data_IF_624886420082
#
_entry.id   IF_624886420082
#
_cell.length_a   1.000
_cell.length_b   1.000
_cell.length_c   1.000
_cell.angle_alpha   90.00
_cell.angle_beta   90.00
_cell.angle_gamma   90.00
#
_symmetry.space_group_name_H-M   'P 1'
#
loop_
_entity.id
_entity.type
_entity.pdbx_description
1 polymer ?
#
# COMPACT_ATOMS: atom_id res chain seq x y z
N UNK A 1 16.80 1.29 7.58
CA UNK A 1 15.25 0.93 7.67
C UNK A 1 14.57 0.69 6.69
N UNK A 2 13.88 -0.34 6.80
CA UNK A 2 12.58 -0.84 5.62
C UNK A 2 11.63 0.88 5.64
N UNK A 3 11.74 0.72 4.72
CA UNK A 3 10.94 1.97 3.74
C UNK A 3 9.45 1.56 2.84
N UNK A 4 8.66 2.35 3.61
CA UNK A 4 7.15 1.94 3.52
C UNK A 4 6.53 3.36 3.16
N UNK A 5 5.99 2.91 1.49
CA UNK A 5 5.35 4.10 0.87
C UNK A 5 3.59 4.03 1.33
N UNK A 6 2.97 5.07 1.54
CA UNK A 6 1.25 4.69 1.69
C UNK A 6 1.25 6.15 1.11
N UNK A 7 0.12 5.33 -0.07
CA UNK A 7 -0.75 5.94 -0.89
C UNK A 7 -2.31 5.61 -0.59
N UNK A 8 -2.83 6.85 -0.02
CA UNK A 8 -4.51 7.11 0.09
C UNK A 8 -4.66 8.46 -0.23
N UNK A 9 -5.99 8.94 -0.93
CA UNK A 9 -6.68 10.75 -0.52
C UNK A 9 -6.74 10.69 0.29
N UNK A 10 -6.67 9.80 1.37
CA UNK A 10 -8.08 10.64 3.01
C UNK A 10 -6.83 10.81 4.13
N UNK A 11 -6.23 12.00 3.97
CA UNK A 11 -5.10 12.46 4.68
C UNK A 11 -5.13 12.32 6.31
N UNK A 12 -6.14 11.93 6.98
CA UNK A 12 -6.61 11.08 8.35
C UNK A 12 -6.00 9.64 8.31
N UNK A 13 -6.30 9.22 7.42
CA UNK A 13 -5.98 7.51 7.32
C UNK A 13 -4.22 7.37 7.14
N UNK A 14 -3.27 8.42 6.59
CA UNK A 14 -2.14 8.64 6.14
C UNK A 14 -1.49 8.58 7.13
N UNK A 15 -1.81 10.11 7.87
CA UNK A 15 -1.01 10.19 8.78
C UNK A 15 -1.22 9.40 10.11
N UNK A 16 -2.77 8.50 10.44
CA UNK A 16 -2.44 7.33 11.50
C UNK A 16 -1.62 6.40 11.14
N UNK A 17 -1.66 6.13 9.87
CA UNK A 17 -0.51 4.89 9.52
C UNK A 17 0.41 5.44 9.62
N UNK A 18 1.30 6.37 8.81
CA UNK A 18 2.46 7.12 9.29
C UNK A 18 3.12 6.80 10.85
N UNK A 19 2.39 7.83 11.47
CA UNK A 19 2.35 7.92 13.10
C UNK A 19 2.86 6.05 14.25
N UNK A 20 2.02 5.61 13.57
CA UNK A 20 2.20 3.96 14.19
C UNK A 20 3.29 3.30 13.59
N UNK A 21 3.49 3.65 12.30
CA UNK A 21 4.41 2.66 11.13
C UNK A 21 5.63 3.10 11.51
N UNK A 22 5.83 4.87 12.01
CA UNK A 22 7.30 5.00 12.32
C UNK A 22 7.23 4.83 14.24
N UNK A 23 6.51 4.62 14.58
CA UNK A 23 6.60 4.10 16.14
C UNK A 23 7.31 3.05 16.27
N UNK A 24 7.03 2.01 14.84
CA UNK A 24 7.28 0.32 15.00
C UNK A 24 9.38 0.62 14.36
N UNK A 25 9.47 1.97 14.08
CA UNK A 25 10.87 1.53 13.57
C UNK A 25 10.80 1.95 11.71
N UNK A 26 10.10 1.89 10.99
CA UNK A 26 9.51 1.98 9.82
C UNK A 26 10.12 3.67 9.63
N UNK A 27 11.27 3.98 7.93
CA UNK A 27 10.78 5.58 7.43
C UNK A 27 9.68 5.19 6.45
N UNK A 28 8.76 6.14 6.87
CA UNK A 28 7.39 6.43 6.09
C UNK A 28 7.45 7.66 5.21
N UNK A 29 6.82 7.21 3.90
CA UNK A 29 6.96 8.03 2.87
C UNK A 29 5.39 8.12 2.72
N UNK A 30 4.88 9.22 1.72
CA UNK A 30 3.59 9.20 2.21
C UNK A 30 3.07 9.96 0.35
N UNK A 31 2.10 9.82 -0.08
CA UNK A 31 1.12 9.99 -1.41
C UNK A 31 -0.31 10.49 -1.55
N UNK A 32 -1.15 11.39 -1.78
CA UNK A 32 -2.39 11.70 -1.82
C UNK A 32 -3.23 11.06 -2.84
N UNK A 33 -2.23 10.77 -4.11
CA UNK A 33 -3.15 10.56 -5.26
C UNK A 33 -2.51 9.45 -6.06
N UNK A 34 -2.80 8.48 -6.93
CA UNK A 34 -2.35 7.74 -7.72
C UNK A 34 -0.80 8.49 -8.59
N UNK A 35 -1.14 9.21 -9.15
CA UNK A 35 0.37 9.60 -10.20
C UNK A 35 1.53 10.10 -9.12
N UNK A 36 1.34 10.81 -8.11
CA UNK A 36 2.54 11.04 -6.79
C UNK A 36 3.16 9.36 -6.14
N UNK A 37 1.61 8.60 -5.98
CA UNK A 37 2.08 7.10 -5.87
C UNK A 37 2.77 6.70 -6.58
N UNK A 38 2.88 6.54 -7.59
CA UNK A 38 3.55 5.40 -8.77
C UNK A 38 4.51 6.53 -9.28
N UNK A 39 4.95 7.89 -8.84
CA UNK A 39 6.30 8.34 -9.17
C UNK A 39 7.28 8.14 -7.75
N UNK A 40 6.42 8.19 -6.75
CA UNK A 40 7.06 8.27 -4.92
C UNK A 40 7.45 6.77 -5.54
N UNK A 41 6.72 5.47 -5.90
CA UNK A 41 7.53 4.43 -5.62
C UNK A 41 8.55 4.15 -6.31
N UNK A 42 8.64 4.47 -7.87
CA UNK A 42 9.61 4.49 -8.65
C UNK A 42 10.83 5.36 -8.43
N UNK A 43 10.64 6.28 -7.40
CA UNK A 43 12.02 6.88 -6.63
C UNK A 43 12.34 6.39 -5.57
N UNK A 44 11.84 6.30 -4.72
CA UNK A 44 12.00 5.32 -3.61
C UNK A 44 12.38 4.21 -3.45
N UNK A 45 11.61 3.13 -4.28
CA UNK A 45 11.77 1.89 -4.29
C UNK A 45 11.52 1.18 -3.23
N UNK A 46 10.46 1.34 -2.43
CA UNK A 46 10.47 1.27 -0.82
C UNK A 46 10.45 -0.37 -0.72
N UNK A 47 10.54 -0.99 0.30
CA UNK A 47 10.33 -2.47 0.55
C UNK A 47 8.30 -2.45 0.86
N UNK A 48 7.93 -1.86 1.05
CA UNK A 48 6.28 -1.99 1.09
C UNK A 48 5.41 -1.38 0.84
N UNK A 49 4.16 -1.52 0.02
CA UNK A 49 3.43 -0.32 -0.14
C UNK A 49 1.95 -0.32 0.23
N UNK A 50 1.24 0.35 1.09
CA UNK A 50 0.28 0.41 1.87
C UNK A 50 -0.84 1.24 0.90
N UNK A 51 -1.82 0.82 -0.20
CA UNK A 51 -2.17 1.42 -1.64
C UNK A 51 -3.67 1.42 -1.37
N UNK A 52 -4.06 2.70 -1.46
CA UNK A 52 -6.20 2.52 -1.36
C UNK A 52 -6.05 2.62 -2.85
N UNK A 53 -7.18 1.42 -2.95
CA UNK A 53 -7.91 1.84 -4.24
C UNK A 53 -8.81 2.41 -4.93
N UNK A 54 -9.32 2.67 -4.41
CA UNK A 54 -10.19 4.03 -4.33
C UNK A 54 -9.72 5.29 -4.45
N UNK A 55 -9.12 6.00 -5.64
CA UNK A 55 -8.32 7.24 -5.81
C UNK A 55 -8.89 7.44 -6.98
N UNK A 56 -9.21 8.95 -6.85
CA UNK A 56 -9.00 9.72 -8.49
C UNK A 56 -8.11 9.35 -9.50
N UNK A 57 -8.48 9.64 -10.58
CA UNK A 57 -7.48 9.62 -11.43
C UNK A 57 -6.98 8.13 -12.34
N UNK A 58 -6.30 7.47 -10.89
CA UNK A 58 -5.91 6.64 -11.19
C UNK A 58 -5.69 5.86 -10.20
N UNK A 59 -6.51 4.86 -10.03
CA UNK A 59 -6.84 3.49 -9.07
C UNK A 59 -5.95 2.49 -8.37
N UNK A 60 -5.64 2.26 -7.07
CA UNK A 60 -4.81 1.37 -6.72
C UNK A 60 -4.98 0.27 -7.57
N UNK A 61 -5.31 -0.59 -8.05
CA UNK A 61 -5.55 -1.60 -8.80
C UNK A 61 -4.34 -1.11 -10.05
N UNK A 62 -4.65 -0.30 -10.95
CA UNK A 62 -3.69 0.15 -12.37
C UNK A 62 -1.93 0.14 -12.04
N UNK A 63 -2.10 1.05 -10.56
CA UNK A 63 -0.65 0.93 -10.01
C UNK A 63 0.09 -0.10 -9.67
N UNK A 64 -0.69 -1.18 -8.74
CA UNK A 64 -0.49 -2.70 -8.69
C UNK A 64 -0.09 -3.13 -9.76
N UNK A 65 -0.78 -3.37 -10.78
CA UNK A 65 -0.36 -3.45 -12.23
C UNK A 65 1.15 -3.02 -12.79
N UNK A 66 0.82 -2.33 -12.94
CA UNK A 66 2.01 -1.22 -13.28
C UNK A 66 3.52 -1.61 -12.39
N UNK A 67 3.63 -1.74 -11.17
CA UNK A 67 4.68 -2.28 -10.46
C UNK A 67 4.86 -3.87 -11.19
N UNK A 68 3.73 -4.35 -10.62
CA UNK A 68 4.23 -6.17 -10.64
C UNK A 68 4.10 -6.15 -11.82
N UNK A 69 4.27 -5.61 -13.07
CA UNK A 69 4.65 -6.40 -14.16
C UNK A 69 5.59 -5.72 -14.64
N UNK A 70 6.29 -5.11 -14.03
CA UNK A 70 7.56 -4.28 -14.09
C UNK A 70 8.63 -5.14 -13.42
N UNK A 71 9.83 -5.42 -14.20
CA UNK A 71 11.06 -5.87 -13.49
C UNK A 71 11.95 -5.78 -12.43
N UNK A 72 11.82 -4.29 -12.17
CA UNK A 72 11.93 -3.53 -11.36
C UNK A 72 11.59 -2.95 -9.76
N UNK A 73 10.12 -3.18 -10.17
CA UNK A 73 9.47 -3.02 -8.75
C UNK A 73 8.47 -4.59 -8.36
N UNK A 74 8.60 -5.23 -9.17
CA UNK A 74 7.42 -6.43 -9.39
C UNK A 74 7.93 -7.14 -7.60
N UNK A 75 8.86 -6.95 -6.93
CA UNK A 75 8.89 -8.07 -5.92
C UNK A 75 8.58 -7.26 -4.72
N UNK A 76 8.12 -5.92 -5.02
CA UNK A 76 7.91 -4.89 -3.87
C UNK A 76 6.12 -5.50 -3.59
N UNK A 77 6.17 -5.88 -1.83
CA UNK A 77 5.02 -6.08 -1.49
C UNK A 77 3.66 -5.12 -1.37
N UNK A 78 3.04 -5.01 -2.22
CA UNK A 78 2.07 -4.52 -2.10
C UNK A 78 0.35 -4.72 -1.15
N UNK A 79 0.10 -4.55 -0.21
CA UNK A 79 -1.35 -4.36 0.57
C UNK A 79 -2.13 -3.45 0.13
N UNK A 80 -3.44 -3.92 -0.39
CA UNK A 80 -4.38 -2.89 -0.66
C UNK A 80 -5.11 -2.79 0.63
N UNK A 81 -5.21 -1.10 0.85
CA UNK A 81 -6.72 -0.97 1.36
C UNK A 81 -7.93 -0.44 0.50
N UNK A 82 -8.81 -1.54 1.69
CA UNK A 82 -10.46 -0.96 0.67
C UNK A 82 -11.29 -1.03 1.30
N UNK A 83 -12.78 0.07 0.77
CA UNK A 83 -13.54 -0.18 1.35
C UNK A 83 -14.53 -1.21 0.84
N UNK A 84 -14.71 -2.14 -0.03
CA UNK A 84 -15.05 -2.96 -0.45
C UNK A 84 -15.41 -4.44 -0.28
N UNK A 85 -16.17 -5.28 -0.54
CA UNK A 85 -16.23 -6.34 -0.05
C UNK A 85 -14.71 -7.20 -0.28
N UNK A 86 -14.11 -8.30 0.65
CA UNK A 86 -13.01 -9.05 0.38
C UNK A 86 -13.25 -9.72 -0.37
N UNK A 87 -13.86 -10.47 -1.08
CA UNK A 87 -14.05 -11.21 -2.52
C UNK A 87 -14.25 -10.41 -3.62
N UNK A 88 -14.66 -9.42 -3.74
CA UNK A 88 -14.36 -8.59 -5.20
C UNK A 88 -12.76 -8.09 -5.56
N UNK A 89 -12.67 -7.47 -4.15
CA UNK A 89 -11.23 -7.15 -4.13
C UNK A 89 -10.11 -8.16 -4.30
N UNK A 90 -10.19 -9.31 -3.81
CA UNK A 90 -9.60 -10.87 -3.47
C UNK A 90 -9.20 -11.06 -5.42
N UNK A 91 -10.19 -11.49 -6.08
CA UNK A 91 -10.14 -11.30 -7.47
C UNK A 91 -9.48 -10.61 -8.10
N UNK A 92 -9.64 -9.06 -8.23
CA UNK A 92 -9.47 -8.12 -9.17
C UNK A 92 -7.40 -8.26 -8.57
N UNK A 93 -7.51 -7.97 -7.12
CA UNK A 93 -5.93 -8.25 -6.60
C UNK A 93 -5.44 -9.06 -6.87
N UNK A 94 -5.74 -10.03 -6.94
CA UNK A 94 -5.17 -11.47 -7.92
C UNK A 94 -4.09 -11.11 -9.16
N UNK A 95 -5.06 -10.48 -9.71
CA UNK A 95 -4.81 -10.15 -11.15
C UNK A 95 -3.86 -9.29 -11.07
N UNK A 96 -3.65 -7.91 -10.75
CA UNK A 96 -2.98 -7.02 -10.28
C UNK A 96 -2.01 -7.67 -9.68
N UNK A 97 -1.57 -8.73 -9.23
CA UNK A 97 -0.49 -9.54 -8.27
C UNK A 97 -0.68 -8.44 -7.07
N UNK A 98 -1.60 -7.40 -6.23
CA UNK A 98 -1.13 -7.53 -5.20
C UNK A 98 -0.82 -8.64 -3.89
N UNK A 99 -0.63 -8.63 -2.71
CA UNK A 99 0.24 -9.50 -1.80
C UNK A 99 -0.79 -9.59 -0.98
N UNK A 100 -1.98 -8.98 -0.13
CA UNK A 100 -2.67 -8.85 0.84
C UNK A 100 -4.06 -7.49 0.55
N UNK A 101 -5.19 -7.41 1.47
CA UNK A 101 -5.52 -6.40 1.06
C UNK A 101 -6.10 -6.00 2.59
N UNK A 102 -6.94 -5.20 3.08
CA UNK A 102 -7.41 -4.93 3.88
C UNK A 102 -8.45 -4.19 4.27
N UNK A 103 -9.44 -4.38 5.03
CA UNK A 103 -10.39 -4.09 4.74
C UNK A 103 -10.76 -2.70 5.35
N UNK A 104 -11.38 -1.53 4.73
CA UNK A 104 -11.87 -0.39 5.70
C UNK A 104 -13.03 -0.49 6.36
N UNK A 105 -13.58 0.04 7.49
CA UNK A 105 -12.45 0.56 8.41
C UNK A 105 -11.42 -0.84 9.11
N UNK A 106 -10.22 -0.16 9.86
CA UNK A 106 -9.08 -1.24 10.36
C UNK A 106 -8.91 -0.63 11.73
N UNK A 107 -8.54 -1.58 12.20
CA UNK A 107 -7.39 -1.46 13.11
C UNK A 107 -6.24 -1.33 12.85
N UNK A 108 -5.37 0.11 13.65
CA UNK A 108 -3.81 0.27 13.33
C UNK A 108 -3.27 -0.84 13.82
N UNK A 109 -3.31 -1.46 14.89
CA UNK A 109 -2.73 -2.79 14.83
C UNK A 109 -2.65 -4.16 13.86
N UNK A 110 -3.81 -4.38 13.46
CA UNK A 110 -3.70 -5.00 12.48
C UNK A 110 -3.10 -5.13 10.99
N UNK A 111 -3.26 -3.65 11.06
CA UNK A 111 -1.99 -3.02 10.01
C UNK A 111 -0.74 -3.53 9.92
N UNK A 112 -0.42 -2.90 11.21
CA UNK A 112 1.27 -2.98 11.65
C UNK A 112 1.48 -4.55 11.60
N UNK A 113 0.59 -5.77 12.01
CA UNK A 113 0.66 -7.00 11.95
C UNK A 113 1.28 -7.21 10.67
N UNK A 114 0.30 -6.83 9.51
CA UNK A 114 0.26 -7.63 8.24
C UNK A 114 1.81 -6.48 8.12
N UNK A 115 2.05 -5.92 7.72
CA UNK A 115 3.27 -5.02 7.91
C UNK A 115 4.44 -5.65 7.81
N UNK A 116 4.26 -6.37 9.47
CA UNK A 116 6.06 -6.92 9.93
C UNK A 116 5.74 -8.51 9.60
N UNK A 117 4.71 -8.74 9.01
CA UNK A 117 4.72 -10.53 8.14
C UNK A 117 5.62 -10.18 6.86
N UNK A 118 5.54 -8.83 6.59
CA UNK A 118 6.35 -9.05 5.09
C UNK A 118 7.55 -8.21 5.42
N UNK A 119 7.91 -7.29 6.14
CA UNK A 119 9.00 -6.92 6.34
C UNK A 119 10.08 -7.63 7.68
N UNK A 120 9.80 -7.84 8.35
CA UNK A 120 10.36 -8.52 9.76
C UNK A 120 10.08 -10.10 9.88
N UNK A 121 11.43 -10.73 10.13
CA UNK A 121 11.51 -12.13 10.18
C UNK A 121 10.94 -12.65 11.79
#
# INVERSE_FOLDING_TARGET
>A
MEKILIVDDEQDIVESLKFVLETEGYECYTAFNGDDGLKSAKEIVPDLILLDIMMPKMNGYKISRLLKFDNKYKDIPIIMLTARSQEEDKLIGEETGANEYITKPFDLDYVVSKVNQYLKD
#
